data_IF_617586834097
#
_entry.id   IF_617586834097
#
_cell.length_a   1.000
_cell.length_b   1.000
_cell.length_c   1.000
_cell.angle_alpha   90.00
_cell.angle_beta   90.00
_cell.angle_gamma   90.00
#
_symmetry.space_group_name_H-M   'P 1'
#
loop_
_entity.id
_entity.type
_entity.pdbx_description
1 polymer ?
#
# COMPACT_ATOMS: atom_id res chain seq x y z
N UNK A 1 13.18 -17.67 6.35
CA UNK A 1 12.13 -17.76 6.97
C UNK A 1 10.90 -16.76 6.83
N UNK A 2 9.50 -17.66 6.04
CA UNK A 2 8.54 -16.95 6.13
C UNK A 2 8.26 -16.00 7.35
N UNK A 3 8.36 -15.09 7.35
CA UNK A 3 7.53 -14.34 8.15
C UNK A 3 6.48 -14.32 8.18
N UNK A 4 4.89 -14.43 9.31
CA UNK A 4 3.51 -14.49 9.55
C UNK A 4 3.42 -13.05 8.72
N UNK A 5 2.47 -12.93 7.80
CA UNK A 5 1.30 -11.80 7.61
C UNK A 5 1.53 -10.61 8.78
N UNK A 6 1.80 -9.47 8.67
CA UNK A 6 1.55 -8.85 9.18
C UNK A 6 0.17 -8.77 9.96
N UNK A 7 -0.66 -8.29 11.04
CA UNK A 7 -1.73 -8.37 11.39
C UNK A 7 -2.66 -7.91 11.06
N UNK A 8 -2.70 -7.03 9.58
CA UNK A 8 -3.62 -6.17 8.85
C UNK A 8 -4.70 -7.21 8.33
N UNK A 9 -5.65 -7.49 9.03
CA UNK A 9 -6.66 -8.00 7.94
C UNK A 9 -7.16 -6.91 6.73
N UNK A 10 -7.07 -7.40 5.31
CA UNK A 10 -7.58 -7.07 4.51
C UNK A 10 -8.84 -6.37 4.35
N UNK A 11 -10.04 -6.36 5.37
CA UNK A 11 -10.91 -6.01 5.30
C UNK A 11 -11.37 -5.80 6.79
N UNK A 12 -10.48 -5.10 6.36
CA UNK A 12 -10.65 -3.87 7.50
C UNK A 12 -11.60 -2.50 7.65
N UNK A 13 -11.93 -2.26 6.12
CA UNK A 13 -12.67 -1.50 5.03
C UNK A 13 -11.38 -0.10 5.12
N UNK A 14 -10.35 -0.09 5.52
CA UNK A 14 -9.41 0.87 6.06
C UNK A 14 -8.13 0.93 5.14
N UNK A 15 -7.67 -0.28 4.86
CA UNK A 15 -6.93 -0.46 3.82
C UNK A 15 -7.27 -1.09 2.58
N UNK A 16 -6.16 -0.65 1.71
CA UNK A 16 -6.34 -0.87 -0.12
C UNK A 16 -5.21 -1.50 -0.14
N UNK A 17 -5.31 -2.94 -1.04
CA UNK A 17 -4.39 -3.97 -1.59
C UNK A 17 -4.23 -3.58 -3.12
N UNK A 18 -3.22 -3.19 -3.64
CA UNK A 18 -3.27 -2.65 -5.41
C UNK A 18 -1.81 -4.03 -5.86
N UNK A 19 -1.82 -4.23 -6.76
CA UNK A 19 -1.31 -5.16 -7.09
C UNK A 19 -0.40 -4.51 -8.35
N UNK A 20 1.17 -4.29 -8.06
CA UNK A 20 2.09 -3.75 -8.94
C UNK A 20 2.83 -4.83 -9.72
N UNK A 21 2.35 -4.93 -10.89
CA UNK A 21 2.62 -5.86 -12.37
C UNK A 21 4.13 -6.01 -12.17
N UNK A 22 4.68 -4.81 -12.43
CA UNK A 22 6.43 -4.53 -12.83
C UNK A 22 7.07 -4.75 -11.26
N UNK A 23 6.55 -5.04 -10.11
CA UNK A 23 7.20 -5.22 -9.11
C UNK A 23 7.28 -6.85 -8.74
N UNK A 24 6.20 -7.40 -9.63
CA UNK A 24 5.57 -8.67 -8.95
C UNK A 24 4.78 -8.55 -7.63
N UNK A 25 4.36 -7.35 -6.99
CA UNK A 25 3.97 -7.33 -5.77
C UNK A 25 2.52 -7.05 -5.24
N UNK A 26 2.15 -7.44 -4.17
CA UNK A 26 0.91 -6.92 -3.76
C UNK A 26 1.26 -6.01 -2.74
N UNK A 27 0.79 -4.81 -3.17
CA UNK A 27 1.03 -3.41 -2.10
C UNK A 27 -0.03 -3.51 -1.17
N UNK A 28 0.04 -3.33 0.12
CA UNK A 28 -0.63 -3.03 1.10
C UNK A 28 -0.81 -2.17 1.89
N UNK A 29 -1.47 -1.02 1.55
CA UNK A 29 -1.72 0.11 2.34
C UNK A 29 -2.37 0.55 3.33
N UNK A 30 -2.06 0.88 4.39
CA UNK A 30 -2.82 1.32 5.69
C UNK A 30 -2.99 2.48 5.83
N UNK A 31 -3.76 3.66 6.26
CA UNK A 31 -3.18 4.89 6.06
C UNK A 31 -3.24 5.42 7.62
N UNK A 32 -2.67 6.10 8.16
CA UNK A 32 -2.57 6.44 9.45
C UNK A 32 -2.05 8.20 9.79
N UNK A 33 -3.50 8.79 10.87
CA UNK A 33 -2.44 9.70 11.40
C UNK A 33 -0.91 10.43 11.02
N UNK A 34 -0.15 9.85 11.50
CA UNK A 34 1.31 10.48 11.48
C UNK A 34 2.12 8.97 10.92
N UNK A 35 1.28 8.74 10.48
CA UNK A 35 2.54 7.58 9.22
C UNK A 35 1.58 6.67 8.57
N UNK A 36 1.88 6.47 7.27
CA UNK A 36 1.20 4.98 6.32
C UNK A 36 2.20 3.76 6.50
N UNK A 37 1.37 3.09 6.88
CA UNK A 37 2.10 2.05 7.03
C UNK A 37 2.03 1.35 5.69
N UNK A 38 2.94 0.59 5.09
CA UNK A 38 3.03 -0.29 3.50
C UNK A 38 3.80 -1.49 3.86
N UNK A 39 3.49 -1.94 3.15
CA UNK A 39 3.86 -3.36 3.41
C UNK A 39 3.53 -4.12 1.85
N UNK A 40 4.68 -5.15 1.46
CA UNK A 40 4.86 -5.89 0.32
C UNK A 40 4.58 -7.24 0.57
N UNK A 41 3.86 -7.53 -0.10
CA UNK A 41 3.36 -8.92 -0.53
C UNK A 41 4.60 -9.62 -1.60
N UNK A 42 5.81 -10.20 -1.87
CA UNK A 42 6.47 -10.78 -2.98
C UNK A 42 5.94 -12.24 -3.45
N UNK A 43 5.67 -12.25 -4.25
CA UNK A 43 4.81 -13.20 -5.26
C UNK A 43 5.83 -14.14 -5.49
N UNK A 44 6.86 -13.94 -5.75
CA UNK A 44 8.12 -15.20 -5.99
C UNK A 44 8.42 -15.68 -5.11
N UNK A 45 8.77 -15.40 -4.01
CA UNK A 45 8.98 -15.54 -2.58
C UNK A 45 7.87 -15.76 -1.76
N UNK A 46 6.85 -15.62 -1.78
CA UNK A 46 5.55 -15.68 -1.19
C UNK A 46 5.69 -15.18 0.09
N UNK A 47 6.04 -14.27 -0.02
CA UNK A 47 6.47 -13.65 1.94
C UNK A 47 6.19 -12.02 1.70
N UNK A 48 5.61 -11.53 3.18
CA UNK A 48 5.40 -9.83 3.44
C UNK A 48 6.17 -9.49 3.87
N UNK A 49 7.01 -8.53 3.66
CA UNK A 49 7.73 -7.20 3.86
C UNK A 49 7.02 -5.90 4.42
N UNK A 50 7.88 -5.15 5.78
CA UNK A 50 6.74 -4.05 6.07
C UNK A 50 8.32 -2.92 5.14
N UNK A 51 7.67 -2.31 4.22
CA UNK A 51 7.70 -0.77 3.81
C UNK A 51 8.36 0.20 5.23
N UNK A 52 9.34 0.82 5.23
CA UNK A 52 9.37 2.41 5.44
C UNK A 52 8.53 3.09 4.41
N UNK A 53 7.99 4.45 5.08
CA UNK A 53 7.45 5.16 4.24
C UNK A 53 7.62 6.62 4.72
N UNK A 54 8.89 7.33 4.20
CA UNK A 54 9.39 8.68 4.39
C UNK A 54 8.67 9.68 3.81
N UNK A 55 7.45 9.17 3.21
CA UNK A 55 6.81 10.60 2.43
C UNK A 55 5.37 11.00 3.28
N UNK A 56 4.63 11.77 2.32
CA UNK A 56 3.34 12.20 3.53
C UNK A 56 2.14 11.08 3.72
N UNK A 57 2.19 11.45 5.23
CA UNK A 57 0.91 10.42 5.56
C UNK A 57 -0.57 10.39 4.55
N UNK A 58 -0.67 9.07 4.63
CA UNK A 58 -2.44 9.16 4.19
C UNK A 58 -3.38 9.24 5.49
N UNK A 59 -4.14 10.18 5.82
CA UNK A 59 -4.67 10.38 6.76
C UNK A 59 -6.17 10.53 6.65
N UNK A 60 -6.27 9.16 5.98
CA UNK A 60 -7.89 8.90 5.39
C UNK A 60 -7.80 7.78 4.86
N UNK A 61 -8.84 6.64 4.88
CA UNK A 61 -8.55 5.48 4.35
C UNK A 61 -8.97 5.72 2.78
N UNK A 62 -7.99 5.27 1.67
CA UNK A 62 -8.56 5.34 0.13
C UNK A 62 -10.07 4.99 0.09
N UNK A 63 -10.47 6.06 -1.05
CA UNK A 63 -11.61 5.69 -1.65
C UNK A 63 -11.10 4.20 -2.93
N UNK A 64 -10.42 4.53 -3.65
CA UNK A 64 -10.14 3.13 -4.66
C UNK A 64 -8.45 3.55 -4.76
N UNK A 65 -7.44 2.56 -5.12
CA UNK A 65 -6.47 2.66 -5.11
C UNK A 65 -5.95 1.99 -6.71
N UNK A 66 -4.96 2.60 -7.28
CA UNK A 66 -4.38 1.78 -8.78
C UNK A 66 -2.95 1.51 -8.87
N UNK A 67 -2.29 0.79 -9.71
CA UNK A 67 -0.70 0.82 -10.58
C UNK A 67 -1.13 1.58 -11.22
N UNK A 68 -0.08 2.55 -11.76
CA UNK A 68 0.39 3.26 -12.75
C UNK A 68 1.72 2.62 -13.22
N UNK A 69 1.51 1.50 -14.31
CA UNK A 69 2.99 0.90 -15.00
C UNK A 69 3.93 2.12 -15.82
N UNK A 70 3.11 3.01 -16.29
CA UNK A 70 4.30 3.87 -17.12
C UNK A 70 5.10 4.58 -16.19
N UNK A 71 4.51 4.70 -14.33
CA UNK A 71 5.53 5.38 -13.52
C UNK A 71 6.02 4.70 -12.98
N UNK A 72 5.15 3.31 -12.54
CA UNK A 72 6.02 2.41 -11.92
C UNK A 72 5.54 2.81 -10.12
N UNK A 73 4.25 3.29 -10.21
CA UNK A 73 3.97 3.53 -8.79
C UNK A 73 2.42 3.50 -8.31
N UNK A 74 2.40 2.92 -7.30
CA UNK A 74 0.59 2.82 -6.75
C UNK A 74 -0.03 4.62 -6.47
N UNK A 75 -1.04 4.65 -6.64
CA UNK A 75 -1.68 6.18 -6.84
C UNK A 75 -2.82 5.66 -5.69
N UNK A 76 -3.20 6.10 -4.89
CA UNK A 76 -4.11 6.05 -3.74
C UNK A 76 -4.77 7.74 -3.82
N UNK A 77 -6.29 7.08 -4.13
CA UNK A 77 -6.99 8.48 -3.65
C UNK A 77 -7.78 8.40 -2.25
N UNK A 78 -7.64 9.84 -1.50
CA UNK A 78 -8.19 9.38 0.15
C UNK A 78 -9.99 9.67 -0.04
N UNK A 79 -10.40 8.99 0.60
CA UNK A 79 -11.82 9.15 0.74
C UNK A 79 -11.79 10.90 1.18
N UNK A 80 -11.36 11.24 2.19
CA UNK A 80 -11.10 12.47 2.44
C UNK A 80 -9.32 13.59 2.33
N UNK A 81 -10.31 14.78 1.15
CA UNK A 81 -8.96 15.56 0.47
C UNK A 81 -8.79 15.49 -0.62
N UNK A 82 -8.31 16.08 -1.16
CA UNK A 82 -8.07 16.91 -2.56
C UNK A 82 -6.78 15.82 -3.39
N UNK A 83 -5.68 15.36 -2.38
CA UNK A 83 -4.57 15.15 -2.75
C UNK A 83 -4.82 14.01 -3.02
N UNK A 84 -4.26 13.33 -4.10
CA UNK A 84 -3.94 11.86 -4.22
C UNK A 84 -2.43 11.55 -3.26
N UNK A 85 -2.22 10.32 -2.87
CA UNK A 85 -0.97 9.57 -2.43
C UNK A 85 -0.73 8.98 -3.19
N UNK A 86 1.06 8.66 -3.19
CA UNK A 86 1.97 8.10 -4.04
C UNK A 86 2.77 7.51 -3.55
N UNK A 87 3.18 5.61 -3.81
CA UNK A 87 3.91 5.04 -3.40
C UNK A 87 4.68 4.33 -4.76
N UNK A 88 5.92 3.98 -4.42
CA UNK A 88 6.62 3.64 -5.52
C UNK A 88 7.44 2.07 -4.50
N UNK A 89 6.47 1.01 -5.39
CA UNK A 89 7.14 -0.53 -5.04
C UNK A 89 8.46 -0.52 -5.39
#
# INVERSE_FOLDING_TARGET
TATAPPPVQASDSDSALVYAEAADRFVLVHPGHDATRVYEYDVSTESWQTRAFDGPALRSEPAFGYYDPRFGVVVMQPRRGSRVWVYRP
#
